data_IF_044757992757
#
_entry.id   IF_044757992757
#
_cell.length_a   1.000
_cell.length_b   1.000
_cell.length_c   1.000
_cell.angle_alpha   90.00
_cell.angle_beta   90.00
_cell.angle_gamma   90.00
#
_symmetry.space_group_name_H-M   'P 1'
#
loop_
_entity.id
_entity.type
_entity.pdbx_description
1 polymer ?
#
# COMPACT_ATOMS: atom_id res chain seq x y z
N UNK A 1 4.69 -6.11 5.37
CA UNK A 1 4.14 -7.02 6.59
C UNK A 1 5.77 -7.31 7.63
N UNK A 2 6.42 -7.85 6.62
CA UNK A 2 8.21 -8.46 7.56
C UNK A 2 8.40 -6.66 7.97
N UNK A 3 8.21 -5.76 7.70
CA UNK A 3 8.61 -4.53 8.56
C UNK A 3 7.87 -4.33 9.54
N UNK A 4 6.42 -4.60 9.75
CA UNK A 4 5.57 -4.57 10.52
C UNK A 4 5.98 -5.46 11.41
N UNK A 5 6.03 -6.39 11.35
CA UNK A 5 6.41 -7.59 12.43
C UNK A 5 7.61 -7.51 13.30
N UNK A 6 8.40 -6.99 12.44
CA UNK A 6 9.93 -5.97 12.95
C UNK A 6 9.78 -5.27 14.02
N UNK A 7 8.66 -4.03 13.83
CA UNK A 7 8.44 -3.06 14.40
C UNK A 7 7.91 -3.56 15.24
N UNK A 8 7.00 -4.42 15.29
CA UNK A 8 5.49 -4.93 16.48
C UNK A 8 6.43 -5.70 17.39
N UNK A 9 7.72 -5.94 17.38
CA UNK A 9 8.72 -7.11 18.34
C UNK A 9 10.23 -6.24 19.14
N UNK A 10 10.26 -5.05 18.68
CA UNK A 10 10.86 -4.29 19.50
C UNK A 10 10.90 -3.93 20.87
N UNK A 11 11.66 -3.96 21.76
CA UNK A 11 11.55 -3.43 23.15
C UNK A 11 11.31 -2.39 23.33
N UNK A 12 11.82 -1.44 22.46
CA UNK A 12 11.53 0.32 22.71
C UNK A 12 9.71 0.55 22.07
N UNK A 13 9.16 -0.54 21.50
CA UNK A 13 7.70 -0.24 21.00
C UNK A 13 7.15 -0.28 22.67
N UNK A 14 7.52 -1.51 23.31
CA UNK A 14 6.96 -2.40 24.68
C UNK A 14 7.20 -1.26 25.95
N UNK A 15 8.22 -0.14 25.50
CA UNK A 15 8.35 0.52 26.57
C UNK A 15 7.59 1.79 26.29
N UNK A 16 7.54 2.41 25.09
CA UNK A 16 6.88 3.91 24.50
C UNK A 16 5.43 3.12 24.79
N UNK A 17 4.81 1.97 24.85
CA UNK A 17 3.25 1.61 24.55
C UNK A 17 3.11 1.24 26.41
N UNK A 18 4.03 1.30 27.31
CA UNK A 18 3.38 0.93 28.68
C UNK A 18 3.82 2.36 29.49
N UNK A 19 4.35 3.34 28.51
CA UNK A 19 4.46 4.96 29.06
C UNK A 19 3.43 5.23 28.59
N UNK A 20 2.93 5.35 27.23
CA UNK A 20 1.38 5.94 26.84
C UNK A 20 -0.08 5.27 27.66
N UNK A 21 0.39 3.75 28.19
CA UNK A 21 -0.73 3.31 28.97
C UNK A 21 -0.96 3.98 30.49
N UNK A 22 0.32 5.32 31.33
CA UNK A 22 0.60 5.16 32.07
C UNK A 22 0.80 4.15 32.99
N UNK A 23 1.01 2.75 32.79
CA UNK A 23 1.28 1.44 33.81
C UNK A 23 2.35 1.62 34.60
N UNK A 24 1.88 1.33 36.07
CA UNK A 24 3.01 1.17 37.03
C UNK A 24 3.72 -0.11 36.69
N UNK A 25 5.18 0.21 37.32
CA UNK A 25 5.83 -0.87 37.22
C UNK A 25 5.58 -2.73 37.67
N UNK A 26 4.79 -2.24 38.89
CA UNK A 26 3.78 -3.74 39.40
C UNK A 26 2.53 -3.85 38.49
N UNK A 27 1.99 -3.37 37.89
CA UNK A 27 0.95 -3.49 36.49
C UNK A 27 1.27 -4.24 35.45
N UNK A 28 0.62 -5.55 35.01
CA UNK A 28 0.72 -6.19 34.07
C UNK A 28 -0.22 -6.06 33.42
N UNK A 29 0.66 -5.71 31.74
CA UNK A 29 0.11 -5.52 30.84
C UNK A 29 0.21 -6.45 29.53
N UNK A 30 -0.82 -6.31 29.19
CA UNK A 30 -1.63 -7.35 28.31
C UNK A 30 -1.54 -6.66 26.72
N UNK A 31 -1.06 -6.94 25.68
CA UNK A 31 -0.90 -6.31 24.29
C UNK A 31 -1.24 -7.55 23.48
N UNK A 32 -1.99 -6.74 22.63
CA UNK A 32 -3.33 -7.72 21.86
C UNK A 32 -3.03 -6.54 20.71
N UNK A 33 -2.49 -7.34 19.56
CA UNK A 33 -2.51 -7.03 18.16
C UNK A 33 -3.97 -7.74 17.33
N UNK A 34 -4.20 -6.62 16.48
CA UNK A 34 -5.51 -7.05 15.43
C UNK A 34 -4.44 -7.51 14.49
N UNK A 35 -4.90 -8.33 13.70
CA UNK A 35 -4.65 -9.23 12.10
C UNK A 35 -5.37 -9.16 11.58
N UNK A 36 -5.61 -8.46 10.25
CA UNK A 36 -6.42 -9.00 9.08
C UNK A 36 -6.07 -9.09 8.13
N UNK A 37 -5.07 -10.01 7.96
CA UNK A 37 -4.30 -10.00 6.80
C UNK A 37 -4.95 -10.95 5.66
N UNK A 38 -4.40 -9.82 4.57
CA UNK A 38 -5.62 -10.39 2.70
C UNK A 38 -5.18 -11.34 2.19
N UNK A 39 -4.82 -12.19 1.28
CA UNK A 39 -5.46 -13.12 0.64
C UNK A 39 -3.69 -12.76 -0.29
N UNK A 40 -3.85 -11.47 -0.47
CA UNK A 40 -2.84 -10.50 -1.39
C UNK A 40 -1.75 -10.26 -0.81
N UNK A 41 -1.60 -9.93 0.48
CA UNK A 41 -0.53 -10.20 1.45
C UNK A 41 -0.04 -11.12 1.87
N UNK A 42 -0.90 -12.23 1.49
CA UNK A 42 -0.11 -13.72 1.81
C UNK A 42 0.46 -14.26 0.90
N UNK A 43 0.04 -13.91 -0.76
CA UNK A 43 0.40 -14.31 -1.09
C UNK A 43 1.52 -13.65 -2.32
N UNK A 44 1.49 -11.91 -1.72
CA UNK A 44 2.59 -10.97 -1.80
C UNK A 44 3.85 -11.63 -1.00
N UNK A 45 3.80 -12.66 0.32
CA UNK A 45 4.87 -12.89 0.53
C UNK A 45 5.77 -14.33 0.15
N UNK A 46 5.02 -14.84 -0.78
CA UNK A 46 5.70 -16.14 -1.39
C UNK A 46 6.78 -15.95 -2.47
N UNK A 47 7.51 -16.64 -2.99
CA UNK A 47 8.39 -16.33 -3.73
C UNK A 47 7.72 -15.91 -4.91
N UNK A 48 8.65 -14.73 -5.93
CA UNK A 48 7.93 -14.57 -7.13
C UNK A 48 6.81 -15.59 -7.82
N UNK A 49 7.78 -16.48 -8.07
CA UNK A 49 6.88 -17.36 -9.45
C UNK A 49 5.76 -18.03 -8.67
N UNK A 50 5.60 -18.68 -7.45
CA UNK A 50 5.10 -19.29 -6.75
C UNK A 50 3.88 -18.12 -6.10
N UNK A 51 3.95 -16.72 -5.82
CA UNK A 51 3.24 -16.26 -5.06
C UNK A 51 2.30 -15.73 -6.89
N UNK A 52 2.84 -15.31 -7.53
CA UNK A 52 2.23 -15.79 -9.32
C UNK A 52 1.02 -16.44 -9.71
N UNK A 53 1.56 -17.70 -9.46
CA UNK A 53 0.79 -19.07 -9.61
C UNK A 53 -0.58 -18.96 -8.68
N UNK A 54 0.05 -18.46 -7.15
CA UNK A 54 -1.12 -18.30 -6.46
C UNK A 54 -2.18 -17.65 -6.69
N UNK A 55 -1.86 -16.22 -7.22
CA UNK A 55 -2.34 -15.05 -7.72
C UNK A 55 -3.01 -15.54 -9.07
N UNK A 56 -2.71 -16.06 -9.46
CA UNK A 56 -3.49 -16.70 -11.07
C UNK A 56 -4.61 -17.53 -10.92
N UNK A 57 -4.46 -18.28 -9.56
CA UNK A 57 -5.44 -19.25 -8.97
C UNK A 57 -6.87 -18.55 -8.94
N UNK A 58 -7.96 -18.40 -9.09
CA UNK A 58 -9.21 -17.84 -8.47
C UNK A 58 -9.48 -18.80 -6.75
N UNK A 59 -9.20 -20.09 -7.36
CA UNK A 59 -10.02 -21.38 -6.31
C UNK A 59 -8.93 -20.81 -4.96
N UNK A 60 -7.67 -20.43 -4.69
CA UNK A 60 -6.71 -20.69 -4.30
C UNK A 60 -6.90 -19.45 -3.28
N UNK A 61 -7.16 -17.87 -4.46
CA UNK A 61 -7.13 -17.10 -3.65
C UNK A 61 -8.46 -16.80 -2.87
N UNK A 62 -9.73 -17.48 -3.39
CA UNK A 62 -10.94 -17.97 -2.50
C UNK A 62 -10.66 -18.38 -1.39
N UNK A 63 -10.13 -19.57 -1.63
CA UNK A 63 -9.61 -20.19 0.00
C UNK A 63 -8.38 -19.57 1.12
N UNK A 64 -7.58 -18.70 0.24
CA UNK A 64 -6.92 -17.79 1.40
C UNK A 64 -7.89 -16.67 2.13
N UNK A 65 -8.59 -16.23 1.07
CA UNK A 65 -9.93 -15.30 1.28
C UNK A 65 -10.39 -15.87 2.56
N UNK A 66 -11.01 -16.91 2.04
CA UNK A 66 -11.82 -17.47 3.50
C UNK A 66 -11.03 -17.83 4.83
N UNK A 67 -10.06 -18.12 4.47
CA UNK A 67 -9.23 -18.56 6.03
C UNK A 67 -8.75 -17.67 6.26
N UNK A 68 -8.49 -16.13 5.90
CA UNK A 68 -7.83 -15.19 6.28
C UNK A 68 -9.09 -13.82 6.44
N UNK A 69 -10.22 -13.86 6.30
CA UNK A 69 -11.50 -13.15 5.89
C UNK A 69 -11.66 -12.34 7.88
N UNK A 70 -11.54 -13.25 8.62
CA UNK A 70 -11.39 -13.06 10.07
C UNK A 70 -10.47 -12.24 10.23
N UNK A 71 -10.90 -11.33 11.30
CA UNK A 71 -9.15 -10.51 12.06
C UNK A 71 -9.27 -11.78 13.27
N UNK A 72 -8.38 -11.64 13.53
CA UNK A 72 -7.37 -12.43 14.17
C UNK A 72 -6.73 -11.32 15.25
N UNK A 73 -6.85 -11.73 16.96
CA UNK A 73 -6.53 -10.99 17.76
C UNK A 73 -4.96 -12.08 18.31
N UNK A 74 -3.89 -11.59 18.43
CA UNK A 74 -2.82 -12.04 18.49
C UNK A 74 -1.91 -11.16 20.10
N UNK A 75 -2.17 -12.24 21.14
CA UNK A 75 -1.20 -11.61 22.41
C UNK A 75 0.18 -11.39 21.87
N UNK A 76 0.89 -10.56 21.80
CA UNK A 76 2.34 -10.27 21.40
C UNK A 76 2.79 -10.54 23.05
N UNK A 77 2.43 -10.18 24.12
CA UNK A 77 3.09 -10.63 25.04
C UNK A 77 3.02 -11.78 25.59
N UNK A 78 2.70 -13.18 24.64
CA UNK A 78 3.01 -14.23 24.67
C UNK A 78 3.83 -14.45 23.91
N UNK A 79 5.32 -15.24 24.46
CA UNK A 79 6.53 -16.21 23.62
C UNK A 79 5.90 -16.86 22.10
N UNK A 80 4.57 -17.53 21.81
CA UNK A 80 4.01 -18.07 20.53
C UNK A 80 3.93 -16.59 19.65
N UNK A 81 3.21 -16.02 20.36
CA UNK A 81 2.48 -14.56 19.26
C UNK A 81 3.95 -13.65 18.79
N UNK A 82 4.97 -13.60 19.68
CA UNK A 82 5.73 -12.81 19.89
C UNK A 82 6.96 -13.67 18.56
N UNK A 83 7.11 -14.81 19.01
CA UNK A 83 8.37 -15.70 18.48
C UNK A 83 7.77 -15.74 16.49
N UNK A 84 6.37 -16.07 16.08
CA UNK A 84 5.95 -15.75 15.33
C UNK A 84 6.58 -14.49 14.61
N UNK A 85 6.69 -13.29 15.40
CA UNK A 85 6.22 -12.41 14.63
C UNK A 85 7.78 -11.64 14.60
N UNK A 86 8.68 -12.40 15.78
CA UNK A 86 10.32 -12.17 15.31
C UNK A 86 10.75 -12.72 14.20
N UNK A 87 10.37 -14.01 14.06
CA UNK A 87 11.05 -14.69 12.77
C UNK A 87 10.49 -14.20 11.34
N UNK A 88 9.16 -13.68 11.30
CA UNK A 88 8.58 -13.00 10.34
C UNK A 88 9.56 -12.01 10.24
N UNK A 89 9.28 -11.31 11.13
CA UNK A 89 10.44 -9.74 11.17
C UNK A 89 12.13 -9.96 10.97
N UNK A 90 12.34 -10.57 10.96
CA UNK A 90 13.79 -11.65 10.24
C UNK A 90 13.76 -11.41 8.93
N UNK A 91 12.61 -11.98 8.50
CA UNK A 91 12.89 -12.00 6.98
C UNK A 91 12.96 -10.92 5.90
N UNK A 92 13.96 -10.01 6.79
CA UNK A 92 14.62 -9.00 6.00
C UNK A 92 14.92 -8.84 4.54
N UNK A 93 16.32 -10.16 4.32
CA UNK A 93 16.99 -10.66 3.04
C UNK A 93 15.92 -11.51 2.38
N UNK A 94 15.25 -11.85 2.55
CA UNK A 94 13.62 -12.39 1.86
C UNK A 94 12.80 -11.93 1.15
N UNK A 95 12.79 -10.43 1.81
CA UNK A 95 11.54 -9.46 0.90
C UNK A 95 12.29 -9.29 -0.28
N UNK A 96 13.23 -9.52 -0.82
CA UNK A 96 13.81 -9.17 -2.13
C UNK A 96 13.23 -10.10 -2.79
N UNK A 97 13.01 -11.52 -2.65
CA UNK A 97 12.60 -12.72 -3.13
C UNK A 97 11.07 -12.66 -3.73
N UNK A 98 10.60 -11.77 -2.69
CA UNK A 98 8.96 -11.89 -2.57
C UNK A 98 8.08 -11.28 -3.53
N UNK A 99 7.25 -12.25 -3.70
CA UNK A 99 6.11 -11.24 -5.33
C UNK A 99 5.83 -10.09 -5.04
N UNK A 100 5.46 -9.90 -3.89
CA UNK A 100 4.49 -7.86 -3.67
C UNK A 100 6.11 -7.25 -3.80
N UNK A 101 7.94 -7.67 -3.79
CA UNK A 101 8.42 -6.98 -3.76
C UNK A 101 8.56 -6.44 -5.28
N UNK A 102 8.45 -7.72 -6.03
CA UNK A 102 8.70 -8.13 -7.70
C UNK A 102 7.19 -6.56 -8.42
N UNK A 103 5.98 -6.89 -7.48
CA UNK A 103 5.43 -6.02 -7.83
C UNK A 103 5.34 -4.68 -8.10
N UNK A 104 6.03 -3.91 -6.48
CA UNK A 104 6.62 -2.54 -6.32
C UNK A 104 7.47 -2.41 -7.06
N UNK A 105 8.51 -2.98 -7.59
CA UNK A 105 9.60 -2.51 -8.24
C UNK A 105 9.19 -2.37 -9.67
N UNK A 106 8.46 -3.22 -10.46
CA UNK A 106 7.47 -3.12 -11.38
C UNK A 106 6.33 -1.73 -11.98
N UNK A 107 5.60 -1.55 -10.43
CA UNK A 107 5.31 -0.56 -10.52
C UNK A 107 6.19 0.59 -10.48
N UNK A 108 6.91 1.17 -9.38
CA UNK A 108 8.02 2.24 -9.03
C UNK A 108 8.84 2.42 -10.72
N UNK A 109 8.88 1.19 -11.23
CA UNK A 109 9.45 1.50 -12.68
C UNK A 109 8.71 2.29 -13.96
N UNK A 110 7.61 1.94 -13.86
CA UNK A 110 6.34 1.95 -14.83
C UNK A 110 5.70 3.58 -14.88
N UNK A 111 6.01 3.73 -13.07
CA UNK A 111 5.63 5.20 -12.87
C UNK A 111 6.72 6.05 -12.97
N UNK A 112 7.96 5.71 -12.32
CA UNK A 112 9.23 6.59 -13.10
C UNK A 112 9.01 6.69 -14.60
N UNK A 113 8.66 5.58 -15.45
CA UNK A 113 9.07 5.61 -16.91
C UNK A 113 8.20 7.01 -17.65
N UNK A 114 6.73 6.77 -17.24
CA UNK A 114 5.03 7.74 -17.38
C UNK A 114 5.63 8.68 -16.86
N UNK A 115 6.21 9.09 -15.59
CA UNK A 115 6.58 10.53 -15.22
C UNK A 115 7.47 11.29 -15.95
N UNK A 116 8.58 10.41 -16.27
CA UNK A 116 9.71 11.03 -17.12
C UNK A 116 9.71 11.93 -18.42
N UNK A 117 8.34 10.70 -19.19
CA UNK A 117 8.01 11.07 -20.74
C UNK A 117 8.06 12.26 -21.07
N UNK A 118 6.88 13.06 -20.52
CA UNK A 118 7.14 14.44 -20.71
C UNK A 118 7.95 15.65 -20.50
N UNK A 119 9.34 15.44 -19.58
CA UNK A 119 10.20 16.01 -18.93
C UNK A 119 10.62 17.35 -19.87
N UNK A 120 11.05 16.61 -21.27
CA UNK A 120 11.40 17.78 -21.81
C UNK A 120 10.38 18.64 -22.68
N UNK A 121 9.17 18.07 -22.92
CA UNK A 121 8.62 19.04 -23.33
C UNK A 121 7.21 19.99 -22.50
N UNK A 122 6.82 19.26 -21.19
CA UNK A 122 6.37 19.91 -20.27
C UNK A 122 6.73 19.54 -18.90
N UNK A 123 7.81 19.99 -18.06
CA UNK A 123 8.49 19.89 -17.09
C UNK A 123 7.61 20.07 -15.71
N UNK A 124 6.48 20.73 -15.57
CA UNK A 124 5.16 21.27 -15.05
C UNK A 124 4.56 19.77 -14.56
N UNK A 125 4.10 19.45 -16.06
CA UNK A 125 3.00 17.78 -15.98
C UNK A 125 4.50 16.49 -15.30
N UNK A 126 5.41 16.76 -15.27
CA UNK A 126 6.58 15.65 -14.95
C UNK A 126 6.17 15.54 -13.44
N UNK A 127 6.45 17.05 -13.00
CA UNK A 127 6.20 17.00 -11.74
C UNK A 127 5.22 16.78 -10.78
N UNK A 128 4.08 17.29 -11.67
CA UNK A 128 2.95 16.78 -10.94
C UNK A 128 2.22 15.13 -10.95
N UNK A 129 2.70 14.17 -12.33
CA UNK A 129 2.91 12.86 -12.38
C UNK A 129 3.98 12.25 -11.36
N UNK A 130 4.53 13.10 -10.82
CA UNK A 130 5.56 12.28 -9.79
C UNK A 130 5.08 12.95 -8.43
N UNK A 131 4.16 13.98 -7.82
CA UNK A 131 3.64 14.29 -7.04
C UNK A 131 2.59 13.12 -6.57
N UNK A 132 1.84 12.30 -7.71
CA UNK A 132 0.46 11.49 -7.40
C UNK A 132 0.65 10.29 -6.60
N UNK A 133 2.17 9.83 -6.57
CA UNK A 133 2.61 9.19 -5.53
C UNK A 133 1.79 8.99 -4.22
N UNK A 134 1.81 10.08 -3.81
CA UNK A 134 1.02 10.51 -2.35
C UNK A 134 -0.39 10.12 -2.38
N UNK A 135 -0.80 9.76 -3.01
CA UNK A 135 -2.05 8.67 -3.32
C UNK A 135 -1.75 7.99 -2.57
N UNK A 136 -0.71 6.95 -2.94
CA UNK A 136 -0.22 5.99 -2.63
C UNK A 136 0.00 5.63 -0.73
N UNK A 137 -0.96 5.08 0.04
CA UNK A 137 -0.73 5.53 1.65
C UNK A 137 -1.43 4.17 2.49
N UNK A 138 -0.77 4.06 3.78
CA UNK A 138 -0.86 3.11 4.16
C UNK A 138 -1.03 1.55 3.91
N UNK A 139 -1.93 0.38 4.54
CA UNK A 139 -1.76 -0.92 4.35
C UNK A 139 -2.99 -1.69 4.00
N UNK A 140 -3.12 -2.73 3.41
CA UNK A 140 -4.15 -3.51 3.04
C UNK A 140 -5.25 -2.46 2.27
N UNK A 141 -6.75 -2.36 2.73
CA UNK A 141 -7.42 -2.06 1.83
C UNK A 141 -7.31 -0.36 1.31
N UNK A 142 -6.73 0.18 2.50
CA UNK A 142 -6.41 1.61 2.46
C UNK A 142 -5.16 1.75 1.39
N UNK A 143 -4.31 1.09 1.24
CA UNK A 143 -2.92 0.95 0.24
C UNK A 143 -3.94 0.53 -1.12
N UNK A 144 -4.88 -0.62 -1.25
CA UNK A 144 -5.65 -0.78 -2.22
C UNK A 144 -6.25 0.15 -2.71
N UNK A 145 -7.01 0.46 -2.38
CA UNK A 145 -8.00 2.32 -2.69
C UNK A 145 -7.03 3.21 -3.03
N UNK A 146 -5.63 3.49 -2.54
CA UNK A 146 -4.72 4.75 -2.97
C UNK A 146 -4.37 3.76 -3.91
N UNK A 147 -3.82 2.81 -4.71
CA UNK A 147 -3.44 2.08 -6.39
C UNK A 147 -4.28 3.01 -7.03
N UNK A 148 -5.80 2.21 -6.60
CA UNK A 148 -6.74 2.22 -7.73
C UNK A 148 -6.96 4.01 -7.81
N UNK A 149 -6.80 4.64 -6.81
CA UNK A 149 -6.83 6.18 -7.22
C UNK A 149 -5.69 7.03 -7.68
N UNK A 150 -4.41 6.26 -7.98
CA UNK A 150 -3.15 6.58 -8.29
C UNK A 150 -3.74 6.48 -10.06
N UNK A 151 -4.10 4.79 -10.50
CA UNK A 151 -4.08 4.77 -11.53
C UNK A 151 -4.76 5.49 -12.15
N UNK A 152 -6.09 5.77 -11.94
CA UNK A 152 -7.43 6.77 -12.42
C UNK A 152 -6.73 7.75 -12.71
N UNK A 153 -5.78 8.18 -11.81
CA UNK A 153 -5.42 10.00 -12.31
C UNK A 153 -3.94 9.64 -13.39
N UNK A 154 -3.08 8.87 -13.41
CA UNK A 154 -2.32 8.41 -14.08
C UNK A 154 -2.86 8.48 -15.71
N UNK A 155 -3.90 7.78 -15.55
CA UNK A 155 -4.79 7.72 -16.88
C UNK A 155 -5.25 8.88 -17.27
N UNK A 156 -5.76 9.33 -16.20
CA UNK A 156 -6.54 10.64 -16.80
C UNK A 156 -5.20 11.86 -17.20
N UNK A 157 -4.19 11.58 -16.53
CA UNK A 157 -3.02 12.53 -17.23
C UNK A 157 -2.40 11.98 -18.25
N UNK A 158 -2.33 10.90 -18.95
CA UNK A 158 -2.63 10.24 -20.62
C UNK A 158 -3.19 10.74 -21.27
N UNK A 159 -4.47 11.18 -21.17
CA UNK A 159 -5.74 11.81 -22.00
C UNK A 159 -5.56 13.33 -22.01
N UNK A 160 -4.52 14.28 -21.34
CA UNK A 160 -4.65 15.53 -21.63
C UNK A 160 -2.55 15.91 -21.48
N UNK A 161 -1.87 14.52 -22.16
CA UNK A 161 -0.85 15.11 -22.53
C UNK A 161 -0.49 15.93 -23.23
N UNK A 162 -1.07 15.93 -24.14
CA UNK A 162 -0.99 16.62 -25.09
C UNK A 162 -1.05 18.17 -25.66
N UNK A 163 -1.89 19.01 -23.84
CA UNK A 163 -2.43 20.38 -24.04
C UNK A 163 -1.02 21.05 -22.87
N UNK A 164 -1.30 22.37 -23.74
CA UNK A 164 -0.40 23.85 -22.35
C UNK A 164 -1.02 23.51 -21.12
N UNK A 165 -2.36 22.79 -20.82
CA UNK A 165 -2.89 22.70 -19.12
C UNK A 165 -2.45 21.44 -18.49
N UNK A 166 -1.80 20.97 -19.34
CA UNK A 166 -2.18 19.60 -18.81
C UNK A 166 -1.76 19.21 -17.51
N UNK A 167 -0.97 19.84 -16.94
CA UNK A 167 0.01 19.73 -15.27
C UNK A 167 -1.48 20.60 -14.50
N UNK A 168 -2.13 21.53 -14.85
CA UNK A 168 -3.10 21.41 -14.18
C UNK A 168 -4.62 21.02 -13.69
N UNK A 169 -4.34 20.23 -15.04
CA UNK A 169 -5.83 19.06 -14.95
C UNK A 169 -4.82 18.25 -14.04
N UNK A 170 -4.11 17.06 -14.37
CA UNK A 170 -3.25 16.25 -13.08
C UNK A 170 -3.37 16.99 -11.66
N UNK A 171 -3.09 18.08 -11.26
CA UNK A 171 -2.92 18.99 -10.23
C UNK A 171 -4.37 18.86 -9.65
N UNK A 172 -5.28 19.21 -10.44
CA UNK A 172 -7.22 18.75 -9.69
C UNK A 172 -7.17 17.99 -9.63
N UNK A 173 -6.82 16.92 -10.82
CA UNK A 173 -7.29 15.39 -10.99
C UNK A 173 -6.49 14.75 -9.32
N UNK A 174 -4.95 15.08 -8.85
CA UNK A 174 -4.30 14.54 -7.54
C UNK A 174 -5.16 15.16 -6.33
N UNK A 175 -5.36 16.48 -6.73
CA UNK A 175 -6.04 17.04 -5.59
C UNK A 175 -7.96 16.51 -5.38
N UNK A 176 -8.53 16.35 -5.79
CA UNK A 176 -9.63 15.65 -6.09
C UNK A 176 -9.49 14.22 -5.59
N UNK A 177 -8.78 12.98 -5.92
CA UNK A 177 -8.18 11.96 -5.39
C UNK A 177 -7.94 12.06 -4.16
N UNK A 178 -7.09 13.04 -3.32
CA UNK A 178 -7.17 12.93 -2.06
C UNK A 178 -7.76 13.58 -1.05
N UNK A 179 -8.86 14.35 -1.29
CA UNK A 179 -10.12 14.71 -0.54
C UNK A 179 -11.28 14.28 -0.57
N UNK A 180 -11.15 12.69 -1.12
CA UNK A 180 -12.41 12.09 -1.98
C UNK A 180 -12.15 10.94 -1.39
N UNK A 181 -13.04 10.55 -0.34
CA UNK A 181 -13.03 9.42 0.63
C UNK A 181 -14.04 8.31 -0.41
N UNK A 182 -14.73 8.94 -0.53
CA UNK A 182 -16.07 8.26 -1.71
C UNK A 182 -15.71 8.05 -3.21
N UNK A 183 -14.86 8.57 -3.60
CA UNK A 183 -14.39 8.62 -4.99
C UNK A 183 -15.23 9.53 -6.12
N UNK A 184 -15.79 10.05 -5.53
CA UNK A 184 -16.66 11.25 -6.86
C UNK A 184 -16.28 12.16 -6.69
N UNK A 185 -15.49 12.64 -6.29
CA UNK A 185 -14.89 13.86 -6.95
C UNK A 185 -13.85 13.51 -8.13
N UNK A 186 -13.33 12.74 -7.74
CA UNK A 186 -12.27 12.01 -8.26
C UNK A 186 -12.76 11.62 -9.63
N UNK A 187 -13.93 10.78 -9.95
CA UNK A 187 -14.63 10.27 -11.13
C UNK A 187 -15.45 11.59 -11.79
N UNK A 188 -15.89 12.55 -10.97
CA UNK A 188 -16.37 13.73 -12.05
C UNK A 188 -15.61 14.85 -12.30
N UNK A 189 -14.17 14.78 -11.96
CA UNK A 189 -12.96 15.30 -12.45
C UNK A 189 -12.72 14.52 -13.48
N UNK A 190 -12.36 13.04 -13.64
CA UNK A 190 -12.30 12.29 -14.44
C UNK A 190 -12.96 12.15 -15.86
N UNK A 191 -14.66 12.59 -15.59
CA UNK A 191 -15.26 12.77 -16.48
C UNK A 191 -15.39 13.86 -17.32
N UNK A 192 -15.06 15.42 -16.61
CA UNK A 192 -14.79 16.29 -17.08
C UNK A 192 -13.25 16.51 -18.19
N UNK A 193 -12.40 15.96 -17.34
CA UNK A 193 -11.13 15.31 -19.02
C UNK A 193 -11.54 14.51 -19.80
N UNK A 194 -12.46 13.76 -19.97
CA UNK A 194 -13.15 13.14 -21.00
C UNK A 194 -13.78 13.68 -22.36
N UNK A 195 -14.42 14.93 -21.46
CA UNK A 195 -15.44 16.00 -22.35
C UNK A 195 -14.42 16.55 -23.45
N UNK A 196 -13.65 16.65 -23.12
CA UNK A 196 -12.48 17.79 -24.07
C UNK A 196 -11.26 17.13 -24.02
N UNK A 197 -11.15 15.68 -23.89
CA UNK A 197 -9.59 15.13 -24.47
C UNK A 197 -10.30 14.35 -26.15
#
# INVERSE_FOLDING_TARGET
IIRVADLKTRGSRFDRIRTEMAACPDQVMQLTEYFHPRAEEISGMLPRSLGARVESSPRIMAWLNRRFAAGRRLRTDSIPAFLLLYWLGGLRSYRLKTRRHSIEVAHLDAWLHQSLAPLASNYELSVEMLRCQRLIKGYSDTHSRGQSKFASVMHGASLVKDRKDAAEWVARLHAAALQDPEGKALSGALDTVRSFS
#
